data_IF_865549358654
#
_entry.id   IF_865549358654
#
_cell.length_a   1.000
_cell.length_b   1.000
_cell.length_c   1.000
_cell.angle_alpha   90.00
_cell.angle_beta   90.00
_cell.angle_gamma   90.00
#
_symmetry.space_group_name_H-M   'P 1'
#
loop_
_entity.id
_entity.type
_entity.pdbx_description
1 polymer ?
#
# COMPACT_ATOMS: atom_id res chain seq x y z
N UNK A 1 26.31 -3.29 -3.44
CA UNK A 1 25.31 -3.44 -4.39
C UNK A 1 24.69 -2.05 -4.81
N UNK A 2 25.02 -1.17 -4.15
CA UNK A 2 23.96 0.32 -4.49
C UNK A 2 25.69 1.25 -4.54
N UNK A 3 26.74 0.91 -3.76
CA UNK A 3 28.02 1.59 -4.26
C UNK A 3 28.54 1.98 -5.64
N UNK A 4 28.16 0.84 -6.37
CA UNK A 4 28.46 0.37 -7.59
C UNK A 4 27.35 0.69 -8.94
N UNK A 5 26.30 1.37 -8.44
CA UNK A 5 25.57 1.80 -9.25
C UNK A 5 25.93 2.90 -10.32
N UNK A 6 25.18 2.76 -11.57
CA UNK A 6 26.06 3.77 -12.71
C UNK A 6 25.17 5.24 -12.13
N UNK A 7 25.84 6.18 -12.15
CA UNK A 7 25.36 7.49 -11.85
C UNK A 7 24.37 7.96 -12.97
N UNK A 8 24.66 7.37 -14.19
CA UNK A 8 23.98 8.04 -14.96
C UNK A 8 22.20 7.24 -14.83
N UNK A 9 21.79 5.94 -13.80
CA UNK A 9 20.69 6.01 -13.77
C UNK A 9 20.17 6.37 -11.91
N UNK A 10 20.96 7.48 -11.28
CA UNK A 10 21.15 7.94 -10.15
C UNK A 10 19.84 8.97 -10.42
N UNK A 11 19.20 9.03 -9.55
CA UNK A 11 18.08 10.61 -9.62
C UNK A 11 18.94 11.67 -8.56
N UNK A 12 19.92 12.59 -10.00
CA UNK A 12 20.30 13.88 -9.85
C UNK A 12 19.20 15.01 -9.56
N UNK A 13 19.34 15.82 -8.24
CA UNK A 13 18.53 17.23 -7.31
C UNK A 13 19.40 18.23 -8.05
N UNK A 14 18.83 19.36 -8.59
CA UNK A 14 19.47 20.66 -8.77
C UNK A 14 20.48 21.12 -7.41
N UNK A 15 20.43 20.54 -6.18
CA UNK A 15 21.61 20.83 -5.14
C UNK A 15 22.89 19.88 -5.92
N UNK A 16 23.04 18.91 -6.56
CA UNK A 16 23.84 18.27 -7.37
C UNK A 16 24.10 17.27 -6.47
N UNK A 17 23.21 16.76 -5.49
CA UNK A 17 23.63 15.42 -4.72
C UNK A 17 22.38 14.39 -5.02
N UNK A 18 22.42 13.26 -5.13
CA UNK A 18 21.87 12.11 -5.52
C UNK A 18 20.78 11.28 -4.20
N UNK A 19 19.79 11.40 -4.66
CA UNK A 19 18.69 10.93 -3.40
C UNK A 19 19.23 9.51 -3.39
N UNK A 20 19.62 8.24 -4.30
CA UNK A 20 19.87 7.60 -3.78
C UNK A 20 21.15 6.97 -2.71
N UNK A 21 22.07 7.88 -3.29
CA UNK A 21 23.33 8.13 -1.85
C UNK A 21 22.61 8.92 -0.92
N UNK A 22 22.06 9.67 -0.59
CA UNK A 22 21.29 10.48 1.03
C UNK A 22 20.49 9.71 1.67
N UNK A 23 19.77 8.29 1.20
CA UNK A 23 19.09 7.07 1.15
C UNK A 23 19.96 6.29 1.79
N UNK A 24 21.16 5.61 0.95
CA UNK A 24 22.00 4.58 1.34
C UNK A 24 22.91 5.04 2.19
N UNK A 25 22.91 6.20 2.44
CA UNK A 25 23.92 6.77 3.60
C UNK A 25 23.23 6.65 5.09
N UNK A 26 22.16 7.22 4.89
CA UNK A 26 21.70 7.19 5.89
C UNK A 26 20.76 5.49 6.39
N UNK A 27 20.66 4.99 5.71
CA UNK A 27 20.54 3.31 5.81
C UNK A 27 21.60 2.58 6.12
N UNK A 28 22.59 2.91 5.95
CA UNK A 28 23.86 2.34 6.47
C UNK A 28 24.06 2.81 8.51
N UNK A 29 23.62 3.95 8.53
CA UNK A 29 23.75 4.98 10.06
C UNK A 29 22.91 4.31 10.32
N UNK A 30 21.84 3.89 10.23
CA UNK A 30 20.82 3.03 10.88
C UNK A 30 20.54 2.06 11.47
N UNK A 31 20.65 1.90 13.36
CA UNK A 31 20.77 0.59 13.74
C UNK A 31 19.25 -0.29 13.62
N UNK A 32 18.17 1.31 13.44
CA UNK A 32 16.89 0.13 13.48
C UNK A 32 16.07 0.61 12.21
N UNK A 33 15.16 0.40 11.84
CA UNK A 33 14.05 1.04 10.69
C UNK A 33 13.49 2.26 11.37
N UNK A 34 14.17 3.00 10.90
CA UNK A 34 13.62 4.65 11.14
C UNK A 34 12.61 5.36 9.94
N UNK A 35 11.69 6.61 10.47
CA UNK A 35 10.33 5.63 10.26
C UNK A 35 10.17 7.17 8.97
N UNK A 36 10.97 8.10 8.53
CA UNK A 36 11.59 8.68 8.02
C UNK A 36 12.28 9.32 6.78
N UNK A 37 12.70 9.23 5.83
CA UNK A 37 13.47 9.76 5.02
C UNK A 37 13.52 11.04 4.23
N UNK A 38 11.88 11.56 4.45
CA UNK A 38 11.37 12.94 3.93
C UNK A 38 12.80 13.88 5.03
N UNK A 39 13.10 13.80 5.79
CA UNK A 39 14.06 14.82 6.68
C UNK A 39 15.57 14.90 6.31
N UNK A 40 16.01 13.76 5.54
CA UNK A 40 17.59 13.65 4.74
C UNK A 40 17.65 15.11 3.97
N UNK A 41 16.49 15.64 3.27
CA UNK A 41 16.29 16.67 2.06
C UNK A 41 16.13 18.21 2.61
N UNK A 42 16.73 18.88 2.26
CA UNK A 42 16.67 20.51 2.26
C UNK A 42 15.29 20.49 1.72
N UNK A 43 14.66 21.74 2.13
CA UNK A 43 12.92 22.39 1.59
C UNK A 43 13.39 22.63 -0.05
N UNK A 44 14.76 22.76 -0.82
CA UNK A 44 14.21 22.74 -1.95
C UNK A 44 14.90 21.62 -3.14
N UNK A 45 15.57 20.90 -1.97
CA UNK A 45 15.72 19.18 -2.74
C UNK A 45 13.79 18.76 -2.56
N UNK A 46 13.30 18.46 -1.43
CA UNK A 46 12.47 18.30 -1.72
C UNK A 46 10.98 18.65 -2.60
N UNK A 47 10.97 20.08 -2.36
CA UNK A 47 10.20 20.46 -3.73
C UNK A 47 11.21 20.16 -5.27
N UNK A 48 12.05 20.09 -5.52
CA UNK A 48 12.75 19.10 -6.73
C UNK A 48 11.95 18.01 -6.68
N UNK A 49 12.11 17.55 -5.70
CA UNK A 49 11.83 15.62 -5.35
C UNK A 49 10.05 16.13 -6.23
N UNK A 50 9.43 16.79 -4.93
CA UNK A 50 7.82 16.43 -5.12
C UNK A 50 7.73 16.89 -6.93
N UNK A 51 8.73 17.82 -7.64
CA UNK A 51 8.06 18.05 -9.23
C UNK A 51 8.44 17.79 -10.08
N UNK A 52 9.00 16.66 -9.90
CA UNK A 52 9.35 15.24 -11.15
C UNK A 52 9.15 14.25 -11.17
N UNK A 53 8.37 13.50 -9.87
CA UNK A 53 7.75 12.06 -9.91
C UNK A 53 6.06 12.48 -9.74
N UNK A 54 5.40 13.77 -10.23
CA UNK A 54 3.75 13.33 -9.73
C UNK A 54 3.30 12.44 -11.30
N UNK A 55 3.55 11.20 -10.74
CA UNK A 55 2.69 10.29 -11.49
C UNK A 55 1.02 10.72 -10.92
N UNK A 56 0.25 10.98 -12.22
CA UNK A 56 -1.12 11.26 -11.88
C UNK A 56 -1.93 10.29 -11.19
N UNK A 57 -1.87 11.01 -9.97
CA UNK A 57 -2.51 10.29 -9.02
C UNK A 57 -4.28 9.74 -9.39
N UNK A 58 -3.84 8.21 -9.76
CA UNK A 58 -5.15 7.70 -10.67
C UNK A 58 -6.04 7.96 -9.77
N UNK A 59 -7.30 8.67 -10.46
CA UNK A 59 -8.48 9.04 -9.56
C UNK A 59 -9.45 7.53 -9.41
N UNK A 60 -9.41 6.94 -8.15
CA UNK A 60 -10.28 5.95 -7.94
C UNK A 60 -11.82 5.62 -8.68
N UNK A 61 -12.31 4.50 -9.66
CA UNK A 61 -13.07 4.65 -10.36
C UNK A 61 -14.34 4.94 -9.16
N UNK A 62 -15.39 5.38 -9.64
CA UNK A 62 -16.61 5.60 -8.32
C UNK A 62 -17.27 4.31 -7.72
N UNK A 63 -17.32 3.22 -8.84
CA UNK A 63 -17.15 1.81 -7.82
C UNK A 63 -16.55 1.40 -6.84
N UNK A 64 -15.15 1.73 -7.21
CA UNK A 64 -14.47 1.02 -6.34
C UNK A 64 -15.00 2.22 -5.12
N UNK A 65 -14.73 3.38 -4.93
CA UNK A 65 -15.06 4.37 -3.93
C UNK A 65 -16.59 3.88 -3.13
N UNK A 66 -17.30 3.61 -3.89
CA UNK A 66 -18.76 3.22 -3.23
C UNK A 66 -18.78 1.87 -2.30
N UNK A 67 -17.99 0.81 -3.08
CA UNK A 67 -17.31 -0.44 -2.80
C UNK A 67 -16.77 0.09 -1.09
N UNK A 68 -15.68 0.77 -1.34
CA UNK A 68 -15.06 1.46 -0.03
C UNK A 68 -15.32 1.70 0.87
N UNK A 69 -16.81 2.71 0.85
CA UNK A 69 -17.33 3.27 1.41
C UNK A 69 -18.78 2.40 2.21
N UNK A 70 -19.31 1.31 1.30
CA UNK A 70 -20.23 0.47 2.24
C UNK A 70 -19.39 -0.27 3.02
N UNK A 71 -17.95 -0.31 3.15
CA UNK A 71 -17.40 -1.10 3.76
C UNK A 71 -17.19 -0.13 5.58
N UNK A 72 -17.35 1.06 5.53
CA UNK A 72 -17.04 1.76 6.69
C UNK A 72 -17.94 1.75 7.71
N UNK A 73 -17.75 0.34 8.53
CA UNK A 73 -18.42 -0.18 9.97
C UNK A 73 -17.90 0.11 10.92
N UNK A 74 -18.22 -0.07 12.04
CA UNK A 74 -17.81 -0.19 13.44
C UNK A 74 -17.34 -1.41 14.02
N UNK A 75 -18.10 -2.46 13.25
CA UNK A 75 -18.26 -3.83 13.85
C UNK A 75 -18.15 -5.11 12.83
N UNK A 76 -17.70 -6.33 13.32
CA UNK A 76 -17.27 -7.26 12.25
C UNK A 76 -18.53 -7.71 11.40
N UNK A 77 -19.44 -7.87 12.43
CA UNK A 77 -20.97 -8.44 11.92
C UNK A 77 -21.35 -7.88 10.83
N UNK A 78 -21.07 -6.38 10.42
CA UNK A 78 -21.67 -5.53 9.71
C UNK A 78 -20.65 -5.56 8.44
N UNK A 79 -19.87 -5.81 8.61
CA UNK A 79 -18.67 -5.66 7.72
C UNK A 79 -18.95 -7.23 7.00
N UNK A 80 -19.54 -8.21 7.46
CA UNK A 80 -19.98 -9.10 6.98
C UNK A 80 -20.90 -9.81 6.44
N UNK A 81 -22.35 -8.70 6.99
CA UNK A 81 -23.39 -8.56 5.83
C UNK A 81 -22.82 -7.68 4.52
N UNK A 82 -22.06 -6.50 4.80
CA UNK A 82 -21.81 -6.16 3.88
C UNK A 82 -21.21 -6.96 2.39
N UNK A 83 -20.18 -7.80 3.43
CA UNK A 83 -20.02 -8.86 2.01
C UNK A 83 -20.73 -9.62 1.65
N UNK A 84 -21.60 -10.20 2.18
CA UNK A 84 -22.92 -11.22 1.61
C UNK A 84 -23.64 -10.36 0.69
N UNK A 85 -23.94 -9.13 0.75
CA UNK A 85 -24.57 -8.01 -0.46
C UNK A 85 -23.86 -8.05 -1.41
N UNK A 86 -22.61 -8.22 -1.23
CA UNK A 86 -21.52 -7.93 -2.61
C UNK A 86 -21.51 -9.44 -3.48
N UNK A 87 -21.47 -9.93 -2.48
CA UNK A 87 -21.51 -11.99 -3.19
C UNK A 87 -23.05 -12.30 -4.10
N UNK A 88 -24.17 -11.87 -3.06
CA UNK A 88 -25.21 -11.98 -4.50
C UNK A 88 -25.28 -10.89 -5.11
N UNK A 89 -24.79 -9.75 -5.87
CA UNK A 89 -24.87 -9.65 -6.60
C UNK A 89 -24.20 -9.88 -7.94
N UNK A 90 -23.39 -10.56 -7.77
CA UNK A 90 -22.19 -11.27 -8.51
C UNK A 90 -22.66 -12.71 -9.41
N UNK A 91 -23.48 -13.24 -9.27
CA UNK A 91 -24.36 -14.47 -9.48
C UNK A 91 -24.66 -14.09 -10.84
N UNK A 92 -25.95 -13.09 -11.01
CA UNK A 92 -26.57 -12.47 -12.33
C UNK A 92 -25.41 -11.34 -13.70
N UNK A 93 -25.16 -11.18 -13.49
CA UNK A 93 -24.13 -9.96 -14.48
C UNK A 93 -22.65 -10.07 -13.85
N UNK A 94 -21.65 -10.84 -13.66
CA UNK A 94 -20.14 -10.68 -13.58
C UNK A 94 -19.69 -10.42 -14.66
N UNK A 95 -19.00 -9.29 -14.64
CA UNK A 95 -17.73 -9.41 -15.76
C UNK A 95 -16.37 -8.38 -15.13
N UNK A 96 -15.15 -9.70 -15.73
CA UNK A 96 -14.00 -9.03 -15.57
C UNK A 96 -13.73 -7.44 -15.19
N UNK A 97 -14.19 -6.88 -16.25
CA UNK A 97 -13.95 -5.61 -16.19
C UNK A 97 -14.36 -4.71 -15.37
N UNK A 98 -15.77 -4.92 -14.54
CA UNK A 98 -16.92 -3.99 -13.24
C UNK A 98 -16.45 -4.72 -12.31
N UNK A 99 -16.52 -6.45 -11.95
CA UNK A 99 -16.26 -6.56 -11.02
C UNK A 99 -14.73 -7.03 -10.53
N UNK A 100 -13.83 -7.05 -10.87
CA UNK A 100 -12.42 -7.36 -10.15
C UNK A 100 -12.07 -6.62 -9.37
N UNK A 101 -12.14 -4.83 -8.95
CA UNK A 101 -11.87 -4.55 -8.14
C UNK A 101 -12.89 -4.96 -7.20
N UNK A 102 -13.83 -4.84 -7.17
CA UNK A 102 -14.31 -4.94 -5.97
C UNK A 102 -14.00 -6.17 -5.26
N UNK A 103 -14.17 -7.62 -5.88
CA UNK A 103 -13.71 -8.81 -5.78
C UNK A 103 -12.69 -8.53 -5.17
N UNK A 104 -11.08 -7.73 -5.40
CA UNK A 104 -10.14 -7.56 -4.39
C UNK A 104 -10.00 -6.72 -3.35
N UNK A 105 -11.39 -5.88 -3.26
CA UNK A 105 -11.84 -4.92 -2.73
C UNK A 105 -12.23 -6.15 -0.99
N UNK A 106 -13.23 -6.82 -1.20
CA UNK A 106 -13.82 -8.01 -0.60
C UNK A 106 -12.76 -9.11 0.17
N UNK A 107 -12.03 -9.33 -1.00
CA UNK A 107 -11.13 -10.45 -0.77
C UNK A 107 -9.50 -9.87 0.39
N UNK A 108 -9.33 -8.61 0.56
CA UNK A 108 -7.99 -8.07 1.27
C UNK A 108 -8.93 -7.52 2.46
N UNK A 109 -10.69 -7.28 2.59
CA UNK A 109 -11.36 -6.87 3.73
C UNK A 109 -11.74 -8.40 4.52
N UNK A 110 -12.03 -9.06 3.55
CA UNK A 110 -12.23 -10.52 4.42
C UNK A 110 -11.13 -11.00 4.89
N UNK A 111 -9.44 -10.93 4.35
CA UNK A 111 -8.76 -11.65 5.03
C UNK A 111 -8.19 -10.55 6.27
N UNK A 112 -8.16 -9.03 6.70
CA UNK A 112 -8.38 -8.67 7.36
C UNK A 112 -9.16 -8.75 8.80
N UNK A 113 -10.40 -9.26 8.24
CA UNK A 113 -11.61 -9.37 9.40
C UNK A 113 -11.08 -11.11 9.95
N UNK A 114 -10.94 -12.04 9.00
CA UNK A 114 -9.76 -13.29 9.28
C UNK A 114 -8.88 -13.08 10.65
N UNK A 115 -7.68 -12.20 10.16
CA UNK A 115 -6.58 -11.92 10.67
C UNK A 115 -7.03 -11.18 12.31
N UNK A 116 -8.14 -10.44 12.49
CA UNK A 116 -8.49 -10.26 13.57
C UNK A 116 -9.75 -11.14 14.46
N UNK A 117 -10.34 -11.87 13.90
CA UNK A 117 -11.23 -12.79 14.44
C UNK A 117 -10.38 -13.91 15.23
N UNK A 118 -9.16 -13.77 14.81
CA UNK A 118 -8.20 -14.98 15.48
C UNK A 118 -7.94 -14.92 16.42
N UNK A 119 -7.45 -16.16 17.07
CA UNK A 119 -7.24 -16.04 18.64
C UNK A 119 -6.24 -16.88 19.38
N UNK A 120 -5.40 -15.62 19.44
CA UNK A 120 -5.23 -14.41 20.08
C UNK A 120 -5.40 -13.58 18.67
N UNK A 121 -5.76 -12.40 18.57
CA UNK A 121 -6.00 -11.32 17.88
C UNK A 121 -4.50 -11.22 16.89
N UNK A 122 -4.21 -11.44 15.53
CA UNK A 122 -3.20 -11.50 15.12
C UNK A 122 -2.97 -10.25 14.83
N UNK A 123 -3.79 -9.27 14.82
CA UNK A 123 -3.58 -7.65 15.11
C UNK A 123 -3.22 -6.85 16.09
N UNK A 124 -3.62 -8.00 17.03
CA UNK A 124 -3.25 -7.42 18.59
C UNK A 124 -2.30 -7.50 18.78
N UNK A 125 -1.85 -7.94 18.37
CA UNK A 125 -0.05 -8.90 19.02
C UNK A 125 1.14 -7.85 18.17
N UNK A 126 1.85 -8.21 19.24
CA UNK A 126 3.61 -7.46 18.30
C UNK A 126 4.24 -8.46 17.02
N UNK A 127 4.29 -8.26 15.91
CA UNK A 127 4.96 -9.28 14.84
C UNK A 127 6.31 -8.92 14.31
N UNK A 128 6.96 -9.50 14.16
CA UNK A 128 8.09 -9.07 12.82
C UNK A 128 7.82 -8.42 11.51
N UNK A 129 8.46 -7.23 11.12
CA UNK A 129 8.22 -6.73 9.79
C UNK A 129 7.89 -7.74 8.52
N UNK A 130 8.33 -8.83 8.77
CA UNK A 130 8.20 -9.80 7.42
C UNK A 130 6.75 -10.52 7.58
N UNK A 131 6.12 -10.37 9.14
CA UNK A 131 4.68 -10.91 9.11
C UNK A 131 3.78 -10.15 8.21
N UNK A 132 3.89 -8.66 8.74
CA UNK A 132 3.02 -7.70 7.83
C UNK A 132 3.06 -7.71 7.09
N UNK A 133 4.02 -7.68 6.13
CA UNK A 133 4.71 -7.99 4.54
C UNK A 133 4.03 -8.81 4.03
N UNK A 134 3.65 -10.49 4.89
CA UNK A 134 2.90 -11.43 4.23
C UNK A 134 1.49 -11.04 4.42
N UNK A 135 1.38 -11.00 5.72
CA UNK A 135 -0.10 -11.18 6.07
C UNK A 135 -0.99 -9.81 5.72
N UNK A 136 -0.44 -8.46 5.52
CA UNK A 136 -0.99 -7.42 5.33
C UNK A 136 -0.42 -6.56 3.70
N UNK A 137 0.60 -6.54 3.52
CA UNK A 137 1.47 -5.90 2.54
C UNK A 137 0.94 -7.06 1.00
N UNK A 138 1.31 -8.26 1.10
CA UNK A 138 1.25 -9.03 0.17
C UNK A 138 -0.36 -8.98 -0.50
N UNK A 139 -1.29 -9.10 0.65
CA UNK A 139 -2.46 -8.94 0.00
C UNK A 139 -3.10 -7.62 -0.52
N UNK A 140 -2.59 -6.67 -0.30
CA UNK A 140 -2.89 -4.87 -1.16
C UNK A 140 -1.74 -5.10 -2.32
N UNK A 141 -0.88 -5.24 -1.92
CA UNK A 141 0.20 -4.90 -2.66
C UNK A 141 0.09 -5.86 -4.25
N UNK A 142 0.37 -7.13 -3.91
CA UNK A 142 0.75 -8.10 -5.03
C UNK A 142 -0.48 -8.58 -5.83
N UNK A 143 -1.83 -8.10 -5.53
CA UNK A 143 -2.77 -8.33 -6.30
C UNK A 143 -3.45 -6.99 -7.00
N UNK A 144 -3.41 -5.52 -6.38
CA UNK A 144 -3.55 -4.66 -6.95
C UNK A 144 -3.17 -4.30 -8.21
N UNK A 145 -1.27 -4.69 -8.65
CA UNK A 145 -0.89 -4.94 -9.12
C UNK A 145 -0.68 -5.76 -10.15
N UNK A 146 -1.75 -5.98 -11.20
CA UNK A 146 -2.34 -6.78 -12.01
C UNK A 146 -0.65 -6.98 -13.07
N UNK A 147 -0.48 -7.92 -12.69
CA UNK A 147 0.73 -8.79 -13.50
C UNK A 147 0.20 -9.95 -13.71
#
# INVERSE_FOLDING_TARGET
MYENMDETLKWRLKSGRYVEDVIYEFGCSCQFEEPSNYELFTTEEREDIKSKNIKCNPEPEEDVITCLNAFNKTNVHDIREVMAQFSMRQGSEYTIQKDFSTDVIIYAIHSLVLLYERQPNALGIDHLENWYNINLWALLLTRLSGT
#
